data_IF_174954928239
#
_entry.id   IF_174954928239
#
_cell.length_a   1.000
_cell.length_b   1.000
_cell.length_c   1.000
_cell.angle_alpha   90.00
_cell.angle_beta   90.00
_cell.angle_gamma   90.00
#
_symmetry.space_group_name_H-M   'P 1'
#
loop_
_entity.id
_entity.type
_entity.pdbx_description
1 polymer ?
#
# COMPACT_ATOMS: atom_id res chain seq x y z
N UNK A 1 -65.77 53.07 -0.90
CA UNK A 1 -64.95 52.95 0.20
C UNK A 1 -63.81 51.53 -0.50
N UNK A 2 -62.57 52.48 -1.08
CA UNK A 2 -61.13 52.27 -1.13
C UNK A 2 -60.54 51.87 -0.17
N UNK A 3 -59.88 50.58 0.40
CA UNK A 3 -58.98 50.77 1.21
C UNK A 3 -57.58 50.40 0.38
N UNK A 4 -56.63 51.81 0.34
CA UNK A 4 -55.36 51.35 -0.15
C UNK A 4 -54.62 50.38 0.83
N UNK A 5 -53.95 49.74 0.32
CA UNK A 5 -52.58 48.23 0.97
C UNK A 5 -51.99 49.15 0.15
N UNK A 6 -51.34 49.87 1.39
CA UNK A 6 -49.89 50.06 2.20
C UNK A 6 -48.59 48.61 1.76
N UNK A 7 -48.18 48.82 0.86
CA UNK A 7 -47.26 47.68 1.14
C UNK A 7 -46.07 48.27 1.78
N UNK A 8 -45.70 48.01 3.07
CA UNK A 8 -44.95 48.24 3.71
C UNK A 8 -42.96 47.46 3.18
N UNK A 9 -42.62 48.38 2.01
CA UNK A 9 -41.20 47.26 1.48
C UNK A 9 -40.43 47.45 3.04
N UNK A 10 -40.21 46.18 3.74
CA UNK A 10 -39.02 46.10 4.96
C UNK A 10 -37.98 46.10 3.84
N UNK A 11 -37.27 47.30 3.84
CA UNK A 11 -35.95 46.92 3.40
C UNK A 11 -34.99 46.28 4.64
N UNK A 12 -34.82 45.17 4.43
CA UNK A 12 -33.28 44.33 5.03
C UNK A 12 -32.52 44.69 4.46
N UNK A 13 -32.13 45.36 5.19
CA UNK A 13 -30.10 45.90 5.05
C UNK A 13 -29.91 44.23 4.96
N UNK A 14 -28.89 43.89 4.06
CA UNK A 14 -28.33 42.60 3.81
C UNK A 14 -26.85 43.63 4.54
N UNK A 15 -26.74 42.54 6.14
CA UNK A 15 -25.14 43.03 6.74
C UNK A 15 -24.23 43.34 5.55
N UNK A 16 -23.28 44.16 5.33
CA UNK A 16 -22.36 44.17 4.48
C UNK A 16 -21.66 42.29 4.41
N UNK A 17 -21.52 41.75 3.46
CA UNK A 17 -20.45 40.31 3.33
C UNK A 17 -19.25 40.90 3.06
N UNK A 18 -18.17 41.08 3.87
CA UNK A 18 -17.12 41.39 3.51
C UNK A 18 -16.90 40.27 2.67
N UNK A 19 -16.95 40.81 1.22
CA UNK A 19 -16.13 39.87 0.01
C UNK A 19 -14.40 39.60 -0.42
N UNK A 20 -13.91 38.47 -0.22
CA UNK A 20 -12.83 38.27 -0.15
C UNK A 20 -12.50 39.30 -1.44
N UNK A 21 -10.90 40.11 -1.53
CA UNK A 21 -10.17 40.74 -2.45
C UNK A 21 -9.59 39.67 -3.45
N UNK A 22 -9.53 39.76 -4.71
CA UNK A 22 -8.63 39.46 -5.93
C UNK A 22 -7.85 38.94 -5.23
N UNK A 23 -6.57 39.52 -4.98
CA UNK A 23 -5.35 39.49 -4.22
C UNK A 23 -5.42 38.38 -3.23
N UNK A 24 -5.82 38.37 -2.38
CA UNK A 24 -6.17 37.53 -1.34
C UNK A 24 -6.27 35.87 -1.88
N UNK A 25 -7.52 35.64 -2.85
CA UNK A 25 -7.80 34.32 -3.15
C UNK A 25 -6.06 34.35 -4.13
N UNK A 26 -5.72 35.17 -4.84
CA UNK A 26 -4.47 34.57 -5.69
C UNK A 26 -3.08 34.51 -4.79
N UNK A 27 -2.78 34.76 -3.80
CA UNK A 27 -1.98 34.65 -3.01
C UNK A 27 -2.28 32.97 -2.19
N UNK A 28 -3.26 32.98 -1.96
CA UNK A 28 -4.01 31.26 -1.36
C UNK A 28 -3.46 30.43 -2.34
N UNK A 29 -3.36 30.49 -3.56
CA UNK A 29 -3.66 29.66 -4.32
C UNK A 29 -1.95 29.49 -5.39
N UNK A 30 -1.86 30.29 -5.18
CA UNK A 30 -0.18 30.78 -5.19
C UNK A 30 0.99 30.06 -4.52
N UNK A 31 0.42 29.87 -3.41
CA UNK A 31 1.22 29.31 -1.84
C UNK A 31 0.94 27.61 -2.00
N UNK A 32 -0.35 27.43 -2.47
CA UNK A 32 -0.88 25.83 -2.54
C UNK A 32 -0.34 25.27 -3.42
N UNK A 33 -0.44 26.00 -4.55
CA UNK A 33 0.73 25.44 -6.19
C UNK A 33 2.02 25.27 -5.60
N UNK A 34 2.98 25.83 -4.79
CA UNK A 34 4.06 25.21 -4.63
C UNK A 34 4.01 24.62 -3.52
N UNK A 35 3.34 24.32 -2.72
CA UNK A 35 3.59 23.50 -1.93
C UNK A 35 3.16 21.67 -2.23
N UNK A 36 1.90 22.31 -3.15
CA UNK A 36 1.24 21.01 -3.63
C UNK A 36 2.55 20.30 -5.10
N UNK A 37 3.28 21.20 -5.56
CA UNK A 37 4.55 20.78 -6.64
C UNK A 37 5.12 19.54 -5.86
N UNK A 38 5.66 19.67 -4.65
CA UNK A 38 6.55 18.94 -3.67
C UNK A 38 5.66 18.57 -2.97
N UNK A 39 4.68 18.04 -2.45
CA UNK A 39 4.22 17.03 -2.15
C UNK A 39 3.46 15.66 -2.67
N UNK A 40 2.76 16.43 -3.84
CA UNK A 40 1.74 15.20 -4.72
C UNK A 40 3.08 14.23 -5.34
N UNK A 41 4.50 14.26 -5.40
CA UNK A 41 5.78 13.08 -6.20
C UNK A 41 5.70 12.11 -4.81
N UNK A 42 5.86 12.99 -4.01
CA UNK A 42 6.12 12.05 -2.46
C UNK A 42 4.60 11.15 -2.26
N UNK A 43 3.80 11.80 -1.98
CA UNK A 43 2.49 11.00 -1.72
C UNK A 43 2.02 10.10 -2.64
N UNK A 44 2.00 9.67 -4.08
CA UNK A 44 2.36 9.03 -4.85
C UNK A 44 2.87 8.30 -4.98
N UNK A 45 4.54 8.27 -4.18
CA UNK A 45 5.73 7.48 -3.91
C UNK A 45 4.68 6.26 -2.35
N UNK A 46 4.26 7.44 -1.46
CA UNK A 46 3.82 6.39 -0.65
C UNK A 46 2.51 5.57 -1.10
N UNK A 47 1.90 6.15 -1.72
CA UNK A 47 0.54 5.24 -1.72
C UNK A 47 0.87 3.89 -2.69
N UNK A 48 1.86 3.73 -3.39
CA UNK A 48 2.39 2.99 -4.20
C UNK A 48 2.82 2.03 -3.60
N UNK A 49 3.74 2.13 -2.51
CA UNK A 49 4.50 1.44 -1.54
C UNK A 49 3.40 0.57 -0.49
N UNK A 50 2.42 1.43 -0.37
CA UNK A 50 1.69 1.22 0.54
C UNK A 50 0.49 -0.35 -0.35
N UNK A 51 -0.10 0.20 -1.50
CA UNK A 51 0.02 -1.05 -2.22
C UNK A 51 0.29 -2.17 -2.14
N UNK A 52 1.89 -2.01 -2.41
CA UNK A 52 2.39 -3.24 -2.60
C UNK A 52 2.69 -4.26 -1.15
N UNK A 53 2.64 -3.26 0.06
CA UNK A 53 2.59 -3.50 1.58
C UNK A 53 1.07 -4.53 1.90
N UNK A 54 -0.34 -3.64 1.70
CA UNK A 54 -1.41 -4.72 1.83
C UNK A 54 -1.58 -5.64 0.81
N UNK A 55 -0.77 -5.78 -0.07
CA UNK A 55 -1.97 -7.02 -1.54
C UNK A 55 -0.35 -7.89 -1.77
N UNK A 56 0.53 -7.44 -1.80
CA UNK A 56 2.07 -8.50 -2.22
C UNK A 56 2.43 -8.90 -1.14
N UNK A 57 2.65 -8.45 -0.05
CA UNK A 57 3.58 -9.04 1.41
C UNK A 57 2.50 -9.89 1.76
N UNK A 58 1.56 -10.12 2.09
CA UNK A 58 1.07 -11.36 2.91
C UNK A 58 1.57 -12.19 2.22
N UNK A 59 0.82 -11.97 0.87
CA UNK A 59 1.10 -13.35 -0.06
C UNK A 59 2.64 -13.69 0.23
N UNK A 60 3.77 -13.20 0.40
CA UNK A 60 5.13 -13.53 -0.40
C UNK A 60 5.79 -14.07 1.35
N UNK A 61 5.03 -13.21 2.88
CA UNK A 61 4.74 -13.77 4.05
C UNK A 61 3.95 -15.04 4.63
N UNK A 62 3.02 -14.93 3.70
CA UNK A 62 2.54 -16.82 3.37
C UNK A 62 3.12 -17.80 2.75
N UNK A 63 4.19 -17.52 1.60
CA UNK A 63 4.55 -18.47 1.27
C UNK A 63 5.99 -18.92 2.41
N UNK A 64 6.73 -18.04 2.98
CA UNK A 64 7.88 -17.98 3.46
C UNK A 64 7.16 -18.49 4.84
N UNK A 65 5.76 -18.36 6.00
CA UNK A 65 5.50 -19.30 6.62
C UNK A 65 5.38 -20.72 6.56
N UNK A 66 4.73 -21.04 5.31
CA UNK A 66 4.82 -22.64 4.65
C UNK A 66 5.64 -23.36 4.75
N UNK A 67 7.25 -22.19 4.03
CA UNK A 67 8.45 -22.92 4.29
C UNK A 67 8.81 -23.20 5.49
N UNK A 68 8.96 -22.21 6.42
CA UNK A 68 9.51 -22.24 7.76
C UNK A 68 8.69 -23.61 8.48
N UNK A 69 7.03 -23.50 8.30
CA UNK A 69 6.38 -24.74 9.16
C UNK A 69 6.93 -26.62 8.29
N UNK A 70 7.43 -26.66 6.72
CA UNK A 70 7.76 -27.74 6.11
C UNK A 70 9.23 -27.85 7.33
N UNK A 71 10.07 -27.12 7.31
CA UNK A 71 11.43 -27.18 8.15
C UNK A 71 11.49 -27.73 9.22
N UNK A 72 10.38 -27.13 10.17
CA UNK A 72 9.61 -27.97 11.69
C UNK A 72 9.60 -29.32 11.69
N UNK A 73 8.80 -29.82 10.67
CA UNK A 73 8.44 -31.32 10.22
C UNK A 73 9.46 -32.18 9.55
N UNK A 74 10.44 -31.40 8.95
CA UNK A 74 11.42 -32.47 8.28
C UNK A 74 12.96 -31.57 8.31
N UNK A 75 13.40 -31.59 9.28
CA UNK A 75 14.53 -31.55 9.30
C UNK A 75 15.70 -31.77 8.49
N UNK A 76 16.50 -30.61 7.81
CA UNK A 76 17.66 -31.54 6.63
C UNK A 76 16.94 -31.59 5.62
N UNK A 77 15.94 -31.70 5.18
CA UNK A 77 15.24 -32.25 3.92
C UNK A 77 15.04 -30.64 3.07
N UNK A 78 15.52 -30.94 1.93
CA UNK A 78 15.48 -29.73 0.48
C UNK A 78 14.16 -29.01 0.62
N UNK A 79 13.88 -28.16 0.43
CA UNK A 79 11.88 -27.46 0.04
C UNK A 79 11.99 -27.20 -1.09
N UNK A 80 11.19 -27.93 -1.30
CA UNK A 80 10.10 -27.60 -2.94
C UNK A 80 9.15 -26.72 -3.13
N UNK A 81 9.31 -25.53 -3.16
CA UNK A 81 8.23 -24.39 -3.52
C UNK A 81 7.31 -25.14 -3.96
N UNK A 82 6.77 -25.90 -5.23
CA UNK A 82 5.83 -25.84 -5.92
C UNK A 82 4.88 -27.09 -5.11
N UNK A 83 5.58 -27.56 -3.51
CA UNK A 83 4.66 -28.39 -2.94
C UNK A 83 3.94 -27.37 -1.79
N UNK A 84 4.10 -26.42 -1.79
CA UNK A 84 4.08 -25.80 -0.54
C UNK A 84 2.58 -24.64 -1.06
N UNK A 85 1.35 -24.65 -0.27
CA UNK A 85 0.49 -24.35 -0.85
C UNK A 85 0.44 -22.99 -0.83
N UNK A 86 0.71 -22.26 0.02
CA UNK A 86 1.27 -20.71 -0.53
C UNK A 86 2.38 -20.64 -1.55
N UNK A 87 3.10 -21.13 -1.76
CA UNK A 87 4.04 -21.25 -2.56
C UNK A 87 3.92 -21.40 -3.93
N UNK A 88 3.17 -22.72 -4.61
CA UNK A 88 2.92 -22.78 -5.57
C UNK A 88 2.19 -21.78 -6.46
N UNK A 89 1.44 -20.92 -6.05
CA UNK A 89 0.85 -20.44 -6.43
C UNK A 89 1.97 -19.13 -6.92
N UNK A 90 2.28 -19.16 -8.57
CA UNK A 90 2.79 -18.34 -8.91
C UNK A 90 2.42 -16.74 -9.32
N UNK A 91 1.16 -16.99 -9.43
CA UNK A 91 0.07 -15.56 -9.58
C UNK A 91 -1.55 -15.94 -8.73
N UNK A 92 -1.81 -14.65 -8.00
CA UNK A 92 -2.63 -14.28 -6.82
C UNK A 92 -3.10 -13.55 -7.70
N UNK A 93 -5.05 -13.28 -8.06
CA UNK A 93 -5.38 -12.29 -8.22
C UNK A 93 -5.89 -11.78 -6.90
N UNK A 94 -5.98 -10.80 -6.56
CA UNK A 94 -6.20 -9.59 -5.33
C UNK A 94 -7.22 -8.64 -5.55
N UNK A 95 -7.76 -7.83 -5.10
CA UNK A 95 -8.56 -6.51 -4.90
C UNK A 95 -7.87 -5.35 -5.47
N UNK A 96 -6.51 -5.19 -5.11
CA UNK A 96 -5.23 -4.48 -5.77
C UNK A 96 -4.58 -4.87 -7.10
N UNK A 97 -5.03 -5.90 -7.88
CA UNK A 97 -4.25 -6.39 -9.02
C UNK A 97 -4.21 -7.87 -8.64
N UNK A 98 -3.69 -8.32 -9.96
CA UNK A 98 -2.86 -9.50 -9.98
C UNK A 98 -1.43 -9.95 -8.88
N UNK A 99 -1.14 -9.89 -8.40
CA UNK A 99 0.34 -10.65 -8.00
C UNK A 99 1.15 -11.55 -8.03
N UNK A 100 2.50 -11.61 -8.65
CA UNK A 100 3.26 -12.50 -8.82
C UNK A 100 4.01 -13.21 -7.55
N UNK A 101 4.25 -14.10 -7.58
CA UNK A 101 4.95 -14.60 -6.52
C UNK A 101 6.08 -15.85 -6.96
N UNK A 102 7.39 -15.08 -6.20
CA UNK A 102 8.88 -16.32 -6.98
C UNK A 102 9.27 -16.24 -5.42
N UNK A 103 9.90 -17.55 -5.03
CA UNK A 103 9.59 -18.02 -3.79
C UNK A 103 11.31 -19.20 -4.01
N UNK A 104 12.20 -18.97 -3.45
CA UNK A 104 13.31 -19.52 -2.86
C UNK A 104 13.04 -20.44 -1.49
N UNK A 105 12.77 -21.86 -1.82
CA UNK A 105 12.84 -22.86 -0.37
C UNK A 105 13.88 -23.03 0.89
N UNK A 106 15.06 -23.10 0.02
CA UNK A 106 16.05 -23.63 0.77
C UNK A 106 16.39 -24.60 1.49
N UNK A 107 17.27 -24.90 2.07
CA UNK A 107 17.30 -26.33 3.06
C UNK A 107 16.71 -25.95 4.23
N UNK A 108 16.36 -27.08 4.71
CA UNK A 108 16.34 -27.34 6.21
C UNK A 108 17.26 -27.50 6.86
N UNK A 109 17.33 -27.00 8.33
CA UNK A 109 18.54 -27.02 9.36
C UNK A 109 18.07 -28.14 9.82
N UNK A 110 19.44 -29.06 10.63
CA UNK A 110 19.14 -29.75 11.47
C UNK A 110 18.12 -29.90 12.55
N UNK A 111 18.44 -28.35 12.86
CA UNK A 111 17.21 -27.91 14.17
C UNK A 111 16.15 -27.85 13.77
N UNK A 112 14.93 -28.11 12.69
CA UNK A 112 14.04 -27.77 11.89
C UNK A 112 13.84 -26.16 11.78
N UNK A 113 15.38 -25.90 11.24
CA UNK A 113 14.78 -23.81 11.08
C UNK A 113 15.06 -23.97 9.65
N UNK A 114 14.44 -22.83 9.11
CA UNK A 114 14.50 -22.52 7.87
C UNK A 114 16.47 -21.63 7.64
N UNK A 115 16.60 -22.10 6.27
CA UNK A 115 17.83 -21.79 5.73
C UNK A 115 17.71 -20.20 5.42
N UNK A 116 18.77 -19.51 5.67
CA UNK A 116 18.79 -17.74 5.08
C UNK A 116 18.65 -17.37 3.72
N UNK A 117 18.56 -18.50 3.16
CA UNK A 117 18.37 -18.43 1.67
C UNK A 117 17.31 -18.32 1.15
N UNK A 118 16.39 -19.09 2.02
CA UNK A 118 14.83 -19.49 2.29
C UNK A 118 14.43 -18.05 1.78
N UNK A 119 13.47 -17.44 0.71
CA UNK A 119 13.14 -16.11 0.39
C UNK A 119 11.99 -16.27 -0.67
N UNK A 120 11.00 -15.14 -0.61
CA UNK A 120 9.55 -15.13 -0.77
C UNK A 120 9.77 -13.82 -1.77
N UNK A 121 9.62 -13.42 -3.04
CA UNK A 121 9.97 -12.02 -3.71
C UNK A 121 8.23 -11.69 -4.34
N UNK A 122 7.33 -10.93 -4.19
CA UNK A 122 5.75 -11.03 -4.53
C UNK A 122 6.10 -9.60 -5.14
N UNK A 123 5.90 -9.28 -6.62
CA UNK A 123 5.55 -8.70 -6.95
C UNK A 123 3.88 -7.82 -7.58
N UNK A 124 3.26 -6.60 -7.74
CA UNK A 124 2.12 -6.31 -7.61
C UNK A 124 2.23 -5.67 -9.14
N UNK A 125 1.22 -5.93 -10.16
CA UNK A 125 0.35 -5.90 -11.33
C UNK A 125 0.46 -4.16 -11.49
N UNK A 126 1.10 -3.44 -12.17
CA UNK A 126 0.62 -1.99 -12.42
C UNK A 126 1.32 -1.21 -11.61
N UNK A 127 2.44 -1.88 -10.43
CA UNK A 127 3.28 -1.24 -9.45
C UNK A 127 4.55 -1.81 -9.34
N UNK A 128 5.17 -1.59 -10.20
CA UNK A 128 6.39 -2.46 -10.67
C UNK A 128 7.76 -1.74 -9.87
N UNK A 129 7.72 -0.66 -9.84
CA UNK A 129 8.87 -0.15 -8.87
C UNK A 129 8.90 -0.48 -7.65
N UNK A 130 7.53 -0.94 -6.92
CA UNK A 130 8.12 -1.73 -5.71
C UNK A 130 7.95 -3.44 -5.78
N UNK A 131 8.71 -4.08 -4.92
CA UNK A 131 8.94 -5.64 -4.48
C UNK A 131 8.35 -6.01 -3.05
N UNK A 132 7.48 -6.40 -2.48
CA UNK A 132 7.59 -7.08 -1.41
C UNK A 132 8.97 -8.04 -0.95
N UNK A 133 9.46 -8.18 -0.49
CA UNK A 133 10.43 -8.94 -0.39
C UNK A 133 10.59 -9.61 0.87
N UNK A 134 10.53 -11.01 1.39
CA UNK A 134 10.41 -11.69 2.88
C UNK A 134 11.72 -12.32 2.68
N UNK A 135 12.28 -12.80 3.94
CA UNK A 135 13.25 -13.24 3.87
C UNK A 135 13.54 -14.01 5.05
N UNK A 136 13.88 -15.37 5.62
CA UNK A 136 13.89 -15.58 7.19
C UNK A 136 15.61 -15.42 7.44
N UNK A 137 15.43 -14.54 8.53
CA UNK A 137 16.95 -14.28 9.33
C UNK A 137 16.81 -14.32 11.04
N UNK A 138 17.87 -14.61 11.74
CA UNK A 138 17.39 -15.01 12.66
C UNK A 138 16.78 -15.15 13.63
N UNK A 139 16.13 -16.45 13.01
CA UNK A 139 15.14 -17.27 13.16
C UNK A 139 13.56 -15.99 13.62
N UNK A 140 13.55 -15.46 12.62
CA UNK A 140 12.16 -14.71 11.91
C UNK A 140 12.54 -14.23 10.82
N UNK A 141 10.98 -14.36 10.39
CA UNK A 141 10.61 -13.92 8.66
C UNK A 141 10.46 -12.26 8.94
N UNK A 142 11.36 -11.60 7.98
CA UNK A 142 11.37 -10.23 8.25
C UNK A 142 11.06 -10.09 6.64
N UNK A 143 10.21 -8.76 6.37
CA UNK A 143 9.28 -8.39 4.86
C UNK A 143 9.68 -7.27 5.42
N UNK A 144 10.39 -6.82 3.65
CA UNK A 144 10.14 -5.29 3.23
C UNK A 144 9.90 -5.14 2.00
N UNK A 145 9.73 -3.57 1.82
CA UNK A 145 9.12 -2.96 0.59
C UNK A 145 10.45 -2.65 -0.41
N UNK A 146 11.12 -2.95 -1.07
CA UNK A 146 12.06 -2.82 -1.67
C UNK A 146 11.77 -1.74 -3.19
N UNK A 147 12.03 -0.92 -3.77
CA UNK A 147 12.04 0.25 -4.78
C UNK A 147 13.09 0.57 -5.04
#
# INVERSE_FOLDING_TARGET
MRQLYQATSRSTRLAGSKGFTLIELLIVIAIIAILASLAIPQYLKYQRKAKVSSYAEPIARGCMLDIVAFCTENPGASVTTASLANCSLTTVSTAGGPVTLSANGGTCQSDGQADSAASATATLSGVTDYTAVCNYTNQSIKCTIKG
#
